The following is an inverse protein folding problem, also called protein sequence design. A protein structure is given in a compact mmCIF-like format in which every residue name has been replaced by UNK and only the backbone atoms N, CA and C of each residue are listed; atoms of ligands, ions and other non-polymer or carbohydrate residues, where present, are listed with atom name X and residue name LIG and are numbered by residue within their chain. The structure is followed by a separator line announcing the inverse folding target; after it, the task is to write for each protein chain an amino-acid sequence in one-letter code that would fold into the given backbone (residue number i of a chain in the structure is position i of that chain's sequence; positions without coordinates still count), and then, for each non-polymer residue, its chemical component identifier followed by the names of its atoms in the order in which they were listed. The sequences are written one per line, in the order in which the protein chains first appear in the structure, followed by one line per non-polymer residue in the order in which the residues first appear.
data_IF_809387435172
#
_entry.id   IF_809387435172
#
_cell.length_a   1.000
_cell.length_b   1.000
_cell.length_c   1.000
_cell.angle_alpha   90.00
_cell.angle_beta   90.00
_cell.angle_gamma   90.00
#
_symmetry.space_group_name_H-M   'P 1'
#
loop_
_entity.id
_entity.type
_entity.pdbx_description
1 polymer ?
#
# COMPACT_ATOMS: atom_id res chain seq x y z
N UNK A 1 58.36 18.12 3.75
CA UNK A 1 57.38 19.33 3.31
C UNK A 1 55.76 18.79 3.07
N UNK A 2 55.17 18.92 3.85
CA UNK A 2 53.91 18.83 3.65
C UNK A 2 52.93 19.60 3.15
N UNK A 3 52.56 19.29 2.22
CA UNK A 3 51.60 20.71 1.64
C UNK A 3 49.71 20.25 1.69
N UNK A 4 49.46 21.07 3.02
CA UNK A 4 48.41 21.13 3.45
C UNK A 4 47.55 21.68 2.47
N UNK A 5 46.19 21.31 1.64
CA UNK A 5 45.44 21.62 0.71
C UNK A 5 44.25 22.30 1.80
N UNK A 6 44.01 23.24 2.06
CA UNK A 6 42.48 24.21 2.41
C UNK A 6 41.71 24.22 1.79
N UNK A 7 41.21 23.18 1.66
CA UNK A 7 39.67 23.26 0.86
C UNK A 7 38.28 24.11 1.55
N UNK A 8 38.44 25.35 0.66
CA UNK A 8 37.77 26.24 1.65
C UNK A 8 36.43 25.78 0.76
N UNK A 9 35.43 25.07 1.72
CA UNK A 9 33.91 25.04 1.43
C UNK A 9 32.92 26.06 1.28
N UNK A 10 33.25 26.30 0.11
CA UNK A 10 32.46 27.66 -0.63
C UNK A 10 30.52 27.31 0.30
N UNK A 11 30.25 27.40 1.51
CA UNK A 11 28.72 27.35 1.54
C UNK A 11 28.36 28.33 0.38
N UNK A 12 27.53 28.16 -0.64
CA UNK A 12 26.25 28.88 -1.26
C UNK A 12 25.32 28.52 -0.24
N UNK A 13 24.61 29.60 0.35
CA UNK A 13 23.76 29.38 1.00
C UNK A 13 22.32 29.90 0.33
N UNK A 14 21.79 28.84 -0.23
CA UNK A 14 20.56 28.53 -1.32
C UNK A 14 19.77 29.03 -0.40
N UNK A 15 19.63 30.27 -0.03
CA UNK A 15 18.45 30.88 0.46
C UNK A 15 16.77 30.41 -0.12
N UNK A 16 16.11 29.37 0.43
CA UNK A 16 14.96 29.07 -0.09
C UNK A 16 13.63 30.12 0.02
N UNK A 17 14.16 30.87 -0.94
CA UNK A 17 13.39 31.89 -1.30
C UNK A 17 11.63 31.20 -1.90
N UNK A 18 10.52 31.65 -1.61
CA UNK A 18 9.54 31.06 -1.42
C UNK A 18 8.92 30.75 -3.26
N UNK A 19 8.01 30.13 -2.93
CA UNK A 19 7.35 29.68 -4.30
C UNK A 19 7.21 30.71 -5.67
N UNK A 20 7.31 30.58 -6.61
CA UNK A 20 7.39 31.30 -7.45
C UNK A 20 5.60 31.10 -8.12
N UNK A 21 4.75 31.96 -8.12
CA UNK A 21 3.56 31.88 -8.37
C UNK A 21 3.22 32.57 -9.70
N UNK A 22 2.61 31.57 -10.39
CA UNK A 22 2.50 32.13 -11.84
C UNK A 22 0.85 32.63 -12.18
N UNK A 23 0.62 33.70 -13.01
CA UNK A 23 -0.91 33.65 -13.47
C UNK A 23 -1.24 33.05 -14.80
N UNK A 24 -2.74 33.16 -15.10
CA UNK A 24 -3.40 32.01 -15.67
C UNK A 24 -2.63 31.87 -17.47
N UNK A 25 -1.94 33.40 -17.69
CA UNK A 25 -1.57 33.93 -18.83
C UNK A 25 -0.01 33.13 -18.78
N UNK A 26 0.51 32.80 -17.64
CA UNK A 26 2.02 32.45 -18.01
C UNK A 26 3.27 33.33 -18.18
N UNK A 27 2.18 35.30 -17.97
CA UNK A 27 3.53 36.19 -18.51
C UNK A 27 4.07 36.96 -17.18
N UNK A 28 3.55 36.94 -16.18
CA UNK A 28 3.45 37.10 -15.01
C UNK A 28 3.84 36.23 -13.88
N UNK A 29 4.75 36.18 -13.40
CA UNK A 29 5.47 35.52 -12.17
C UNK A 29 6.07 36.04 -11.17
N UNK A 30 5.76 35.63 -9.65
CA UNK A 30 6.20 36.08 -8.11
C UNK A 30 6.93 35.07 -7.97
N UNK A 31 8.02 35.73 -7.10
CA UNK A 31 8.38 34.87 -5.68
C UNK A 31 8.21 35.40 -4.46
N UNK A 32 7.33 34.42 -3.77
CA UNK A 32 6.61 34.99 -2.32
C UNK A 32 6.39 33.72 -1.79
N UNK A 33 6.00 34.14 -0.51
CA UNK A 33 5.53 33.01 0.30
C UNK A 33 4.16 33.37 0.75
N UNK A 34 3.31 32.12 0.91
CA UNK A 34 1.93 32.45 0.79
C UNK A 34 1.43 32.81 2.41
N UNK A 35 0.39 33.91 2.54
CA UNK A 35 0.26 34.13 3.36
C UNK A 35 -1.27 33.78 4.25
N UNK A 36 -2.20 34.18 3.45
CA UNK A 36 -3.52 34.02 3.65
C UNK A 36 -4.62 34.08 1.65
N UNK A 37 -5.59 33.25 2.04
CA UNK A 37 -6.69 33.70 1.47
C UNK A 37 -7.99 34.82 1.68
N UNK A 38 -8.00 35.45 1.19
CA UNK A 38 -9.13 36.42 1.63
C UNK A 38 -10.38 35.73 2.20
N UNK A 39 -11.14 36.17 3.02
CA UNK A 39 -12.34 35.65 3.83
C UNK A 39 -13.75 35.02 2.83
N UNK A 40 -13.61 36.21 1.79
CA UNK A 40 -14.38 35.95 0.42
C UNK A 40 -13.83 34.56 -0.33
N UNK A 41 -12.94 34.50 -0.45
CA UNK A 41 -12.14 33.29 -1.35
C UNK A 41 -11.75 34.11 -2.33
N UNK A 42 -11.56 34.94 -3.01
CA UNK A 42 -11.69 35.60 -4.07
C UNK A 42 -10.15 36.35 -4.65
N UNK A 43 -9.19 36.40 -3.67
CA UNK A 43 -7.72 36.97 -3.69
C UNK A 43 -6.61 36.31 -2.79
N UNK A 44 -5.27 36.01 -3.05
CA UNK A 44 -4.89 35.45 -2.01
C UNK A 44 -3.62 36.65 -1.56
N UNK A 45 -2.96 36.78 -0.42
CA UNK A 45 -1.82 37.80 -0.26
C UNK A 45 -1.07 37.30 0.01
N UNK A 46 0.48 37.18 -0.50
CA UNK A 46 1.86 36.93 -0.66
C UNK A 46 2.83 37.95 -0.62
N UNK A 47 3.58 37.52 0.31
CA UNK A 47 4.90 38.07 1.30
C UNK A 47 6.31 37.88 0.72
N UNK A 48 6.85 38.70 -0.50
CA UNK A 48 7.44 39.17 -0.91
C UNK A 48 8.96 39.11 0.10
N UNK A 49 10.19 38.71 -0.78
CA UNK A 49 11.53 38.65 -0.35
C UNK A 49 12.11 40.23 0.74
N UNK A 50 11.04 41.32 -0.14
CA UNK A 50 11.20 42.48 0.94
C UNK A 50 10.26 42.66 1.74
N UNK A 51 9.83 41.98 2.04
CA UNK A 51 8.78 41.48 3.70
C UNK A 51 7.15 42.13 3.04
N UNK A 52 7.35 43.23 1.64
CA UNK A 52 6.00 43.53 0.86
C UNK A 52 5.12 42.85 0.91
N UNK A 53 4.01 42.91 0.70
CA UNK A 53 2.55 42.00 0.56
C UNK A 53 2.47 42.74 -0.78
N UNK A 54 1.28 41.18 -1.68
CA UNK A 54 0.71 41.54 -2.64
C UNK A 54 -0.98 41.06 -2.71
N UNK A 55 -1.32 41.45 -3.12
CA UNK A 55 -2.90 40.90 -3.60
C UNK A 55 -3.56 40.54 -4.29
N UNK A 56 -3.62 39.12 -4.80
CA UNK A 56 -3.86 38.73 -6.38
C UNK A 56 -5.16 38.13 -6.18
N UNK A 57 -5.76 38.27 -7.33
CA UNK A 57 -7.41 37.34 -7.52
C UNK A 57 -6.99 36.12 -7.85
N UNK A 58 -7.74 34.99 -7.18
CA UNK A 58 -6.96 34.36 -7.09
C UNK A 58 -7.58 33.40 -8.60
N UNK A 59 -8.51 33.44 -9.35
CA UNK A 59 -8.91 33.41 -10.68
C UNK A 59 -8.45 34.17 -11.56
N UNK A 60 -7.00 34.45 -11.00
CA UNK A 60 -5.64 35.10 -11.89
C UNK A 60 -4.91 34.21 -12.15
N UNK A 61 -4.75 33.29 -10.99
CA UNK A 61 -3.35 32.19 -10.91
C UNK A 61 -3.56 31.38 -12.07
N UNK A 62 -2.45 30.50 -12.35
CA UNK A 62 -2.37 29.05 -13.13
C UNK A 62 -3.63 28.18 -12.08
N UNK A 63 -4.13 26.97 -12.51
CA UNK A 63 -5.25 26.04 -11.58
C UNK A 63 -4.09 25.73 -10.58
N UNK A 64 -3.13 24.93 -10.71
CA UNK A 64 -1.94 24.46 -10.35
C UNK A 64 -1.92 25.53 -8.82
N UNK A 65 -1.47 26.54 -9.24
CA UNK A 65 -0.65 27.73 -8.07
C UNK A 65 -2.39 28.02 -6.62
N UNK A 66 -3.99 27.98 -7.88
CA UNK A 66 -5.31 28.36 -7.17
C UNK A 66 -5.34 26.90 -5.82
N UNK A 67 -5.26 25.60 -6.87
CA UNK A 67 -5.62 24.21 -5.84
C UNK A 67 -4.54 24.30 -4.39
N UNK A 68 -3.05 24.66 -5.14
CA UNK A 68 -1.55 25.03 -4.18
C UNK A 68 -2.35 26.17 -2.75
N UNK A 69 -2.66 27.39 -3.02
CA UNK A 69 -3.17 27.94 -2.53
C UNK A 69 -4.03 27.32 -1.59
N UNK A 70 -5.32 27.48 -2.02
CA UNK A 70 -6.10 26.30 -1.31
C UNK A 70 -5.74 25.44 -0.35
N UNK A 71 -4.92 24.42 -1.14
CA UNK A 71 -4.43 23.86 -0.44
C UNK A 71 -3.72 24.12 1.20
N UNK A 72 -2.60 25.33 0.95
CA UNK A 72 -2.06 25.68 2.33
C UNK A 72 -3.51 26.76 3.23
N UNK A 73 -4.45 27.36 2.69
CA UNK A 73 -5.54 28.09 3.40
C UNK A 73 -5.82 26.97 4.47
N UNK A 74 -6.27 25.45 3.87
CA UNK A 74 -7.01 24.58 4.94
C UNK A 74 -5.75 23.72 5.83
N UNK A 75 -4.69 24.24 5.80
CA UNK A 75 -3.55 23.83 6.98
C UNK A 75 -2.43 22.74 6.49
N UNK A 76 -2.68 22.34 5.01
CA UNK A 76 -1.93 21.37 4.23
C UNK A 76 -0.43 21.30 4.38
N UNK A 77 0.00 22.42 4.46
CA UNK A 77 1.30 22.22 4.96
C UNK A 77 1.91 21.47 6.46
N UNK A 78 1.01 22.09 7.24
CA UNK A 78 0.86 21.85 9.16
C UNK A 78 0.97 20.35 8.75
N UNK A 79 -0.01 19.77 7.94
CA UNK A 79 -0.54 18.18 7.89
C UNK A 79 0.64 17.48 7.41
N UNK A 80 1.24 17.85 5.94
CA UNK A 80 2.39 17.14 5.08
C UNK A 80 3.48 17.38 6.05
N UNK A 81 3.89 18.45 7.21
CA UNK A 81 4.99 18.41 8.08
C UNK A 81 4.96 16.94 9.11
N UNK A 82 3.32 16.94 9.75
CA UNK A 82 3.04 15.80 10.57
C UNK A 82 3.16 14.87 10.06
N UNK A 83 3.16 14.20 8.80
CA UNK A 83 3.98 13.09 7.87
C UNK A 83 4.84 12.44 8.59
N UNK A 84 5.82 13.66 9.10
CA UNK A 84 7.23 12.86 9.14
C UNK A 84 7.01 12.41 11.01
N UNK A 85 6.14 12.90 12.10
CA UNK A 85 6.13 12.88 13.47
C UNK A 85 6.48 11.62 13.82
N UNK A 86 7.25 11.46 14.99
CA UNK A 86 7.45 10.13 16.33
C UNK A 86 6.56 9.43 16.07
N UNK A 87 5.49 9.94 16.42
CA UNK A 87 4.06 9.32 16.93
C UNK A 87 2.77 8.95 15.89
N UNK A 88 3.03 7.77 15.52
CA UNK A 88 1.98 7.15 14.13
C UNK A 88 0.64 7.46 14.39
N UNK A 89 0.00 7.87 15.31
CA UNK A 89 -1.71 8.29 15.33
C UNK A 89 -1.31 9.98 14.81
N UNK A 90 -0.77 10.51 14.81
CA UNK A 90 -0.31 12.31 14.63
C UNK A 90 -0.30 11.77 13.08
N UNK A 91 1.03 10.89 12.90
CA UNK A 91 0.86 10.57 11.02
C UNK A 91 -0.58 10.07 10.52
N UNK A 92 -1.16 9.11 10.93
CA UNK A 92 -2.23 8.69 10.73
C UNK A 92 -3.69 9.93 10.32
N UNK A 93 -3.47 10.45 11.23
CA UNK A 93 -4.19 11.30 11.47
C UNK A 93 -4.01 12.64 10.46
N UNK A 94 -2.93 13.12 10.01
CA UNK A 94 -2.37 13.96 8.97
C UNK A 94 -2.65 13.48 8.15
N UNK A 95 -2.18 11.93 7.55
CA UNK A 95 -2.57 11.61 6.13
C UNK A 95 -4.09 11.59 5.59
N UNK A 96 -5.20 10.90 6.89
CA UNK A 96 -6.53 11.03 6.84
C UNK A 96 -7.18 12.39 6.27
N UNK A 97 -6.42 13.61 6.49
CA UNK A 97 -7.03 14.60 6.76
C UNK A 97 -6.45 15.79 5.31
N UNK A 98 -5.19 14.94 4.74
CA UNK A 98 -4.41 15.30 3.54
C UNK A 98 -5.61 14.44 2.28
N UNK A 99 -5.55 13.28 2.66
CA UNK A 99 -7.13 12.31 1.53
C UNK A 99 -8.20 13.51 1.62
N UNK A 100 -8.70 13.50 2.88
CA UNK A 100 -9.79 14.52 2.76
C UNK A 100 -9.77 15.62 1.86
N UNK A 101 -8.57 16.51 1.88
CA UNK A 101 -8.49 17.89 1.31
C UNK A 101 -8.27 17.46 -0.20
N UNK A 102 -8.05 16.28 -0.68
CA UNK A 102 -7.57 16.11 -1.80
C UNK A 102 -6.99 17.47 -2.75
N UNK A 103 -6.43 16.96 -4.06
CA UNK A 103 -5.48 17.80 -4.77
C UNK A 103 -4.61 17.84 -4.24
N UNK A 104 -3.87 17.01 -3.39
CA UNK A 104 -1.93 17.51 -3.39
C UNK A 104 -1.14 17.94 -4.20
N UNK A 105 -0.43 18.70 -3.73
CA UNK A 105 0.37 19.63 -4.37
C UNK A 105 1.63 18.68 -4.87
N UNK A 106 2.51 18.85 -5.65
CA UNK A 106 3.25 18.29 -6.40
C UNK A 106 4.47 17.93 -5.40
N UNK A 107 4.79 18.88 -4.21
CA UNK A 107 5.53 19.29 -3.74
C UNK A 107 5.17 18.08 -1.97
N UNK A 108 4.03 17.64 -2.09
CA UNK A 108 3.80 16.70 -0.62
C UNK A 108 4.48 15.57 -1.26
N UNK A 109 4.92 15.36 -2.90
CA UNK A 109 5.11 13.61 -3.01
C UNK A 109 5.67 13.19 -2.03
N UNK A 110 7.17 13.71 -2.12
CA UNK A 110 8.21 12.93 -1.53
C UNK A 110 8.15 13.11 0.49
N UNK A 111 7.08 14.23 1.41
CA UNK A 111 6.74 13.68 2.32
C UNK A 111 5.86 12.50 2.34
N UNK A 112 4.88 12.18 1.46
CA UNK A 112 4.18 11.05 1.35
C UNK A 112 5.00 9.45 1.14
N UNK A 113 5.70 10.04 0.30
CA UNK A 113 6.66 8.75 0.12
C UNK A 113 7.36 8.25 1.43
N UNK A 114 7.90 9.19 1.99
CA UNK A 114 9.02 8.96 3.21
C UNK A 114 7.66 8.89 4.62
N UNK A 115 6.65 9.28 4.15
CA UNK A 115 5.61 8.31 5.66
C UNK A 115 5.26 7.04 4.66
N UNK A 116 5.12 6.52 3.88
CA UNK A 116 4.76 5.12 3.38
C UNK A 116 5.67 4.44 3.72
N UNK A 117 7.18 4.59 3.53
CA UNK A 117 8.59 4.28 3.61
C UNK A 117 8.73 3.94 5.22
N UNK A 118 7.99 4.97 6.27
CA UNK A 118 8.45 4.60 7.50
C UNK A 118 7.20 3.71 8.12
N UNK A 119 5.69 3.95 7.53
CA UNK A 119 5.11 2.93 7.98
C UNK A 119 5.38 1.32 7.85
N UNK A 120 5.73 1.26 6.73
CA UNK A 120 6.89 -0.02 6.15
C UNK A 120 7.52 -0.82 7.29
N UNK A 121 8.19 0.33 7.36
CA UNK A 121 9.71 0.29 8.08
C UNK A 121 9.19 -0.23 9.51
N UNK A 122 8.28 0.76 9.74
CA UNK A 122 7.40 0.56 11.77
C UNK A 122 6.61 -0.49 11.54
N UNK A 123 6.06 -1.29 10.66
CA UNK A 123 5.72 -2.62 10.58
C UNK A 123 6.68 -4.13 10.77
N UNK A 124 7.69 -3.58 11.00
CA UNK A 124 8.75 -4.83 11.09
C UNK A 124 8.77 -4.93 12.65
N UNK A 125 8.20 -5.35 13.29
CA UNK A 125 8.78 -6.06 15.07
C UNK A 125 9.90 -5.81 14.81
N UNK A 126 10.55 -4.52 15.34
CA UNK A 126 12.01 -5.03 16.14
C UNK A 126 11.84 -5.66 17.49
N UNK A 127 12.59 -7.15 17.48
CA UNK A 127 12.58 -8.06 18.30
C UNK A 127 13.23 -7.36 19.97
N UNK A 128 12.34 -6.97 20.89
CA UNK A 128 13.54 -6.81 22.01
C UNK A 128 14.52 -8.08 22.62
N UNK A 129 15.57 -6.59 22.62
CA UNK A 129 16.40 -7.40 23.09
C UNK A 129 16.62 -8.21 24.57
N UNK A 130 15.75 -7.96 25.17
CA UNK A 130 15.48 -8.67 26.82
C UNK A 130 14.58 -8.91 26.73
N UNK A 131 13.64 -10.43 26.14
CA UNK A 131 12.72 -10.95 26.15
C UNK A 131 12.41 -10.94 27.49
N UNK A 132 11.45 -10.05 28.29
CA UNK A 132 11.02 -10.27 29.32
C UNK A 132 9.94 -11.38 28.98
N UNK A 133 9.41 -12.78 29.86
CA UNK A 133 8.09 -13.11 29.68
C UNK A 133 6.87 -12.73 30.00
N UNK A 134 5.99 -12.65 28.33
CA UNK A 134 4.65 -12.03 28.32
C UNK A 134 3.71 -12.85 29.53
N UNK A 135 3.52 -11.92 30.49
CA UNK A 135 2.28 -12.37 31.58
C UNK A 135 1.22 -12.29 31.34
N UNK A 136 0.57 -11.24 30.43
CA UNK A 136 -0.82 -10.82 30.42
C UNK A 136 -1.14 -10.26 29.06
N UNK A 137 -1.93 -10.38 28.14
CA UNK A 137 -2.03 -9.74 26.90
C UNK A 137 -3.74 -8.29 27.23
N UNK A 138 -3.18 -7.16 26.91
CA UNK A 138 -4.48 -6.60 27.01
C UNK A 138 -5.48 -6.67 26.11
N UNK A 139 -6.63 -6.98 25.77
CA UNK A 139 -7.50 -6.77 25.03
C UNK A 139 -8.14 -5.67 25.23
N UNK A 140 -8.84 -4.98 23.67
CA UNK A 140 -9.16 -3.69 23.23
C UNK A 140 -11.34 -3.67 23.47
N UNK A 141 -11.21 -4.86 23.31
CA UNK A 141 -13.01 -5.10 24.02
C UNK A 141 -13.72 -5.63 22.56
N UNK A 142 -13.33 -4.79 21.61
CA UNK A 142 -13.89 -5.08 20.24
C UNK A 142 -13.64 -6.87 19.56
N UNK A 143 -12.47 -7.12 20.59
CA UNK A 143 -12.84 -8.88 19.71
C UNK A 143 -13.84 -9.80 20.03
N UNK A 144 -13.95 -10.97 18.84
CA UNK A 144 -14.31 -12.27 19.05
C UNK A 144 -14.36 -12.94 19.46
N UNK A 145 -14.58 -14.04 20.49
CA UNK A 145 -14.16 -15.21 20.55
C UNK A 145 -14.09 -16.36 19.40
N UNK A 146 -13.31 -17.82 19.38
CA UNK A 146 -13.36 -18.63 18.59
C UNK A 146 -14.63 -19.60 19.09
N UNK A 147 -14.91 -19.23 20.19
CA UNK A 147 -16.14 -19.85 21.24
C UNK A 147 -17.38 -19.53 20.58
N UNK A 148 -17.44 -18.00 20.66
CA UNK A 148 -18.69 -17.27 19.62
C UNK A 148 -18.85 -17.56 18.46
N UNK A 149 -18.12 -17.61 17.79
CA UNK A 149 -17.84 -17.98 16.07
C UNK A 149 -18.41 -19.41 15.76
N UNK A 150 -17.83 -20.60 16.23
CA UNK A 150 -18.06 -22.17 16.59
C UNK A 150 -19.72 -21.89 17.11
N UNK A 151 -19.86 -21.53 18.15
CA UNK A 151 -21.52 -21.82 18.76
C UNK A 151 -22.78 -20.99 17.55
N UNK A 152 -22.43 -20.22 16.89
CA UNK A 152 -23.24 -19.66 15.78
C UNK A 152 -22.77 -19.17 14.91
N UNK A 153 -22.32 -19.96 13.66
CA UNK A 153 -21.14 -19.23 12.53
C UNK A 153 -22.13 -18.60 11.50
N UNK A 154 -23.25 -18.90 10.91
CA UNK A 154 -24.18 -18.64 10.29
C UNK A 154 -24.38 -17.06 10.37
N UNK A 155 -24.36 -16.47 11.75
CA UNK A 155 -23.86 -14.94 12.48
C UNK A 155 -23.08 -14.37 11.61
N UNK A 156 -21.80 -15.32 11.66
CA UNK A 156 -20.29 -14.54 11.79
C UNK A 156 -20.24 -14.34 10.03
N UNK A 157 -20.89 -14.95 8.60
CA UNK A 157 -20.57 -15.50 7.64
C UNK A 157 -20.73 -14.16 6.95
N UNK A 158 -19.58 -13.61 5.93
CA UNK A 158 -18.76 -12.55 5.33
C UNK A 158 -18.72 -11.44 6.08
N UNK A 159 -18.80 -11.63 7.81
CA UNK A 159 -18.59 -10.83 8.67
C UNK A 159 -16.74 -10.54 8.91
N UNK A 160 -16.67 -9.52 8.55
CA UNK A 160 -15.33 -9.49 9.62
C UNK A 160 -15.53 -9.21 11.07
N UNK A 161 -14.73 -10.11 11.47
CA UNK A 161 -14.40 -10.02 13.25
C UNK A 161 -12.89 -10.19 13.84
N UNK A 162 -12.56 -9.20 14.52
CA UNK A 162 -11.10 -9.40 15.13
C UNK A 162 -11.53 -10.91 16.37
N UNK A 163 -9.69 -11.17 15.63
CA UNK A 163 -9.36 -12.06 16.91
C UNK A 163 -8.22 -11.84 17.49
N UNK A 164 -7.74 -12.82 18.79
CA UNK A 164 -6.64 -12.15 19.53
C UNK A 164 -5.84 -13.14 19.76
N UNK A 165 -4.59 -14.15 19.61
CA UNK A 165 -4.36 -15.00 19.43
C UNK A 165 -2.46 -15.28 18.99
N UNK A 166 -2.25 -16.49 18.98
CA UNK A 166 -0.89 -17.13 18.44
C UNK A 166 -1.32 -17.59 17.13
N UNK A 167 -0.14 -17.12 15.75
CA UNK A 167 -0.40 -17.64 14.67
C UNK A 167 0.88 -18.37 14.31
N UNK A 168 1.29 -20.14 14.01
CA UNK A 168 1.76 -20.12 13.86
C UNK A 168 1.87 -21.13 12.03
N UNK A 169 2.86 -21.52 11.61
CA UNK A 169 2.87 -21.95 10.44
C UNK A 169 1.98 -23.61 10.33
N UNK A 170 1.37 -23.71 9.84
CA UNK A 170 0.56 -25.28 9.22
C UNK A 170 1.23 -25.78 8.38
N UNK A 171 1.13 -26.93 8.70
CA UNK A 171 1.17 -28.05 7.41
C UNK A 171 -0.10 -28.42 6.64
N UNK A 172 -0.85 -27.98 7.11
CA UNK A 172 -2.59 -28.06 6.83
C UNK A 172 -3.23 -26.81 5.39
N UNK A 173 -2.43 -27.20 4.31
CA UNK A 173 -2.76 -26.97 3.13
C UNK A 173 -3.92 -27.44 2.36
N UNK A 174 -4.58 -26.24 1.69
CA UNK A 174 -5.55 -26.96 0.14
C UNK A 174 -6.94 -27.46 1.12
N UNK A 175 -7.38 -27.28 2.28
CA UNK A 175 -8.47 -27.91 2.65
C UNK A 175 -9.51 -26.77 2.47
N UNK A 176 -10.84 -27.25 1.50
CA UNK A 176 -11.69 -25.97 1.10
C UNK A 176 -11.21 -24.72 0.50
N UNK A 177 -9.70 -25.06 0.00
CA UNK A 177 -8.98 -23.72 -0.99
C UNK A 177 -8.06 -24.17 -1.92
N UNK A 178 -8.80 -24.13 -3.07
CA UNK A 178 -8.24 -24.49 -4.08
C UNK A 178 -6.92 -23.32 -4.48
N UNK A 179 -5.95 -23.83 -4.94
CA UNK A 179 -4.70 -23.05 -5.06
C UNK A 179 -4.52 -22.47 -3.98
N UNK A 180 -4.77 -22.70 -2.61
CA UNK A 180 -3.82 -22.02 -1.66
C UNK A 180 -2.93 -21.82 -2.08
N UNK A 181 -1.94 -22.69 -2.39
CA UNK A 181 -0.73 -22.85 -1.66
C UNK A 181 0.07 -21.91 -2.96
N UNK A 182 -0.54 -21.14 -3.47
CA UNK A 182 -0.61 -19.92 -4.43
C UNK A 182 -0.97 -18.39 -4.14
N UNK A 183 -1.62 -18.32 -3.53
CA UNK A 183 -2.37 -17.34 -3.17
C UNK A 183 -2.32 -17.13 -2.05
N UNK A 184 -2.17 -17.81 -0.64
CA UNK A 184 -2.44 -17.89 0.79
C UNK A 184 -1.17 -18.81 1.80
N UNK A 185 -1.05 -18.01 2.75
CA UNK A 185 -0.09 -19.15 3.40
C UNK A 185 -1.00 -19.61 4.48
N UNK A 186 -1.17 -20.83 4.57
CA UNK A 186 -2.18 -21.80 5.45
C UNK A 186 -1.51 -21.59 7.12
N UNK A 187 -2.08 -21.24 8.14
CA UNK A 187 -1.60 -20.97 9.60
C UNK A 187 -2.26 -21.70 10.24
N UNK A 188 -1.99 -22.15 11.77
CA UNK A 188 -2.68 -22.66 12.66
C UNK A 188 -2.67 -21.50 14.06
N UNK A 189 -3.92 -21.05 14.39
CA UNK A 189 -4.24 -19.59 15.17
C UNK A 189 -4.74 -20.67 16.36
N UNK A 190 -4.23 -20.25 17.31
CA UNK A 190 -4.45 -20.35 18.83
C UNK A 190 -4.89 -19.28 19.46
N UNK A 191 -6.46 -18.72 19.75
CA UNK A 191 -6.59 -17.95 20.84
C UNK A 191 -6.24 -18.22 21.78
N UNK A 192 -5.82 -16.48 22.34
CA UNK A 192 -5.55 -16.66 23.40
C UNK A 192 -6.34 -15.97 24.50
N UNK A 193 -6.59 -16.04 25.60
CA UNK A 193 -7.43 -15.19 26.82
C UNK A 193 -6.18 -14.19 27.42
N UNK A 194 -7.18 -12.93 28.18
CA UNK A 194 -5.84 -12.16 28.85
C UNK A 194 -4.91 -12.45 29.53
N UNK A 195 -5.03 -13.93 30.01
CA UNK A 195 -3.62 -14.26 30.91
C UNK A 195 -2.90 -15.88 30.37
N UNK A 196 -3.31 -15.30 29.03
CA UNK A 196 -2.55 -16.12 28.05
C UNK A 196 -2.81 -17.63 27.91
N UNK A 197 -3.96 -18.17 28.45
CA UNK A 197 -4.74 -19.43 28.58
C UNK A 197 -5.03 -19.71 27.10
N UNK A 198 -4.43 -20.84 26.45
CA UNK A 198 -5.45 -21.39 24.69
C UNK A 198 -6.94 -21.58 25.31
N UNK A 199 -7.51 -20.85 24.31
CA UNK A 199 -8.90 -20.75 24.47
C UNK A 199 -9.87 -21.77 23.36
N UNK A 200 -9.48 -21.74 21.88
CA UNK A 200 -9.71 -22.30 21.28
C UNK A 200 -8.91 -22.77 20.23
N UNK A 201 -8.94 -22.84 18.39
CA UNK A 201 -7.79 -22.93 17.29
C UNK A 201 -8.81 -23.05 16.60
N UNK A 202 -8.31 -22.70 15.47
CA UNK A 202 -8.47 -22.38 13.93
C UNK A 202 -7.47 -22.35 12.98
N UNK A 203 -7.70 -22.97 11.68
CA UNK A 203 -7.30 -22.69 10.53
C UNK A 203 -7.15 -20.46 10.02
N UNK A 204 -6.01 -20.03 9.92
CA UNK A 204 -6.73 -19.16 8.88
C UNK A 204 -5.52 -18.92 8.04
N UNK A 205 -6.05 -18.99 7.20
CA UNK A 205 -5.97 -18.62 5.62
C UNK A 205 -5.10 -17.18 5.55
N UNK A 206 -3.79 -16.83 5.19
CA UNK A 206 -3.29 -15.41 5.05
C UNK A 206 -3.25 -14.86 3.41
N UNK A 207 -4.18 -14.03 2.78
CA UNK A 207 -2.99 -13.84 1.78
C UNK A 207 -2.03 -13.61 1.39
N UNK A 208 -1.27 -14.25 0.68
CA UNK A 208 0.55 -14.02 0.46
C UNK A 208 0.72 -12.45 -0.04
N UNK A 209 -0.29 -11.70 -0.20
CA UNK A 209 -0.36 -10.23 -0.56
C UNK A 209 0.12 -9.19 0.70
N UNK A 210 -0.17 -9.57 1.72
CA UNK A 210 0.27 -8.66 2.39
C UNK A 210 0.76 -9.48 4.05
N UNK A 211 1.15 -10.62 3.62
CA UNK A 211 1.80 -11.77 4.68
C UNK A 211 3.09 -11.51 4.86
N UNK A 212 3.65 -11.43 4.15
CA UNK A 212 5.59 -11.44 4.25
C UNK A 212 6.01 -10.76 5.46
N UNK A 213 5.72 -9.80 6.17
CA UNK A 213 6.40 -9.57 7.32
C UNK A 213 5.70 -10.35 8.86
N UNK A 214 4.31 -10.83 8.39
CA UNK A 214 3.91 -11.54 9.23
C UNK A 214 4.65 -12.79 9.38
N UNK A 215 4.72 -13.36 8.23
CA UNK A 215 5.13 -14.82 7.65
C UNK A 215 6.72 -14.82 8.33
N UNK A 216 7.49 -13.94 8.41
CA UNK A 216 9.01 -13.64 8.82
C UNK A 216 9.20 -13.49 9.72
N UNK A 217 8.01 -12.97 10.30
CA UNK A 217 7.97 -12.65 11.76
C UNK A 217 7.69 -13.54 12.87
N UNK A 218 6.78 -14.82 12.21
CA UNK A 218 6.36 -16.04 12.64
C UNK A 218 7.46 -17.12 12.50
N UNK A 219 8.13 -17.28 11.61
CA UNK A 219 9.27 -18.17 11.26
C UNK A 219 10.58 -17.86 12.74
N UNK A 220 10.68 -16.58 12.35
CA UNK A 220 11.79 -16.02 13.67
C UNK A 220 11.29 -16.63 14.48
N UNK A 221 10.00 -16.21 15.27
CA UNK A 221 9.46 -16.75 16.24
C UNK A 221 9.60 -18.46 16.50
N UNK A 222 9.12 -19.29 15.49
CA UNK A 222 9.73 -20.34 15.94
C UNK A 222 10.74 -21.06 16.12
N UNK A 223 11.65 -20.48 14.96
CA UNK A 223 13.30 -21.00 15.02
C UNK A 223 13.81 -20.38 16.63
N UNK A 224 13.16 -19.06 17.31
CA UNK A 224 13.49 -19.12 18.56
C UNK A 224 13.63 -19.52 19.92
N UNK A 225 12.51 -21.37 19.30
CA UNK A 225 11.89 -22.39 20.05
C UNK A 225 10.53 -20.81 20.59
N UNK A 226 9.49 -20.39 20.16
CA UNK A 226 8.30 -20.33 20.78
C UNK A 226 7.52 -20.37 20.03
N UNK A 227 5.67 -20.53 20.39
CA UNK A 227 4.60 -21.44 19.49
C UNK A 227 4.44 -20.55 18.44
N UNK A 228 4.97 -19.26 18.07
CA UNK A 228 4.59 -18.59 16.74
C UNK A 228 4.55 -17.29 17.14
N UNK A 229 3.66 -16.43 16.59
CA UNK A 229 3.73 -14.77 16.91
C UNK A 229 2.20 -14.41 17.25
N UNK A 230 2.52 -13.57 18.46
CA UNK A 230 0.90 -13.10 19.29
C UNK A 230 0.74 -11.96 17.92
N UNK A 231 -0.66 -11.95 17.98
CA UNK A 231 -1.39 -11.51 16.92
C UNK A 231 -2.79 -11.11 17.12
N UNK A 232 -3.05 -9.76 16.57
CA UNK A 232 -4.69 -9.64 16.24
C UNK A 232 -4.80 -9.42 15.22
N UNK A 233 -6.45 -9.80 14.97
CA UNK A 233 -6.60 -10.37 13.20
C UNK A 233 -7.97 -9.98 12.73
N UNK A 234 -7.98 -9.17 11.72
CA UNK A 234 -9.35 -8.90 10.95
C UNK A 234 -9.57 -10.39 10.11
N UNK A 235 -10.68 -11.12 10.59
CA UNK A 235 -10.37 -12.29 9.82
C UNK A 235 -12.13 -12.44 9.55
N UNK A 236 -12.42 -13.31 8.51
CA UNK A 236 -13.95 -13.42 8.24
C UNK A 236 -14.23 -14.83 7.75
N UNK A 237 -15.02 -15.34 8.16
CA UNK A 237 -15.86 -16.61 7.69
C UNK A 237 -16.25 -16.25 5.93
N UNK A 238 -15.94 -17.09 4.91
CA UNK A 238 -16.45 -17.49 3.43
C UNK A 238 -17.69 -18.12 3.29
N UNK A 239 -18.55 -17.47 3.51
CA UNK A 239 -19.51 -18.24 2.92
C UNK A 239 -19.91 -19.27 2.37
N UNK A 240 -19.13 -19.40 1.30
CA UNK A 240 -18.99 -20.34 -0.38
C UNK A 240 -18.34 -21.11 0.81
N UNK A 241 -17.39 -21.07 1.53
CA UNK A 241 -16.38 -22.51 2.15
C UNK A 241 -17.36 -23.08 3.47
N UNK A 242 -18.11 -22.22 4.28
CA UNK A 242 -18.79 -22.66 5.22
C UNK A 242 -19.77 -23.85 4.68
N UNK A 243 -20.60 -23.51 3.28
CA UNK A 243 -21.36 -24.28 2.61
C UNK A 243 -20.73 -25.85 2.41
N UNK A 244 -19.51 -25.21 1.56
CA UNK A 244 -19.15 -26.77 0.79
C UNK A 244 -18.50 -27.62 2.13
N UNK A 245 -17.51 -27.25 2.84
CA UNK A 245 -16.60 -28.00 4.12
C UNK A 245 -17.90 -28.21 5.08
N UNK A 246 -18.65 -26.93 5.70
CA UNK A 246 -19.50 -27.40 6.92
C UNK A 246 -18.40 -27.28 7.97
N UNK A 247 -17.26 -26.25 8.07
CA UNK A 247 -16.70 -26.20 8.87
C UNK A 247 -16.53 -24.75 9.22
N UNK A 248 -16.64 -24.11 10.43
CA UNK A 248 -16.45 -23.36 11.20
C UNK A 248 -14.85 -22.69 10.96
N UNK A 249 -13.75 -23.52 11.65
CA UNK A 249 -12.95 -22.93 11.67
C UNK A 249 -11.88 -22.83 10.66
N UNK A 250 -12.29 -22.33 9.48
CA UNK A 250 -11.63 -22.07 8.39
C UNK A 250 -11.92 -20.59 8.03
N UNK A 251 -10.94 -19.59 8.79
CA UNK A 251 -10.81 -18.38 8.31
C UNK A 251 -10.26 -17.56 7.53
N UNK A 252 -10.51 -16.65 7.00
CA UNK A 252 -9.53 -15.71 6.09
C UNK A 252 -9.40 -14.06 6.56
N UNK A 253 -7.72 -14.18 6.73
CA UNK A 253 -6.83 -13.13 7.56
C UNK A 253 -7.70 -11.55 6.43
N UNK A 254 -8.07 -10.56 6.28
CA UNK A 254 -8.11 -9.65 5.88
C UNK A 254 -7.27 -8.00 6.49
N UNK A 255 -6.72 -8.52 7.51
CA UNK A 255 -5.54 -7.69 8.05
C UNK A 255 -5.53 -7.82 9.46
N UNK A 256 -3.63 -7.31 9.77
CA UNK A 256 -3.29 -7.71 11.13
C UNK A 256 -2.36 -7.15 12.15
N UNK A 257 -2.49 -7.44 13.22
CA UNK A 257 -1.36 -6.33 14.08
C UNK A 257 -0.73 -7.03 15.05
N UNK A 258 0.30 -6.59 15.36
CA UNK A 258 1.80 -7.78 15.86
C UNK A 258 1.44 -6.82 17.36
N UNK A 259 1.48 -7.64 18.37
CA UNK A 259 2.19 -6.81 19.71
C UNK A 259 3.42 -6.90 19.91
N UNK A 260 3.87 -5.40 20.30
CA UNK A 260 4.90 -4.76 20.32
C UNK A 260 6.09 -4.97 21.61
N UNK A 261 5.13 -5.73 22.55
CA UNK A 261 4.96 -5.82 24.08
C UNK A 261 4.63 -4.55 24.64
N UNK A 262 4.79 -4.99 26.63
CA UNK A 262 4.22 -4.11 27.18
C UNK A 262 4.19 -2.66 27.16
N UNK A 263 5.18 -1.99 26.47
CA UNK A 263 5.20 -0.76 26.28
C UNK A 263 4.59 0.06 25.26
N UNK A 264 4.34 -0.85 24.61
CA UNK A 264 4.15 -0.55 23.13
C UNK A 264 2.19 -0.94 23.05
N UNK A 265 2.24 -2.22 23.32
CA UNK A 265 0.56 -3.04 23.13
C UNK A 265 0.43 -3.62 22.10
N UNK A 266 -0.45 -3.14 21.12
CA UNK A 266 -0.79 -3.64 19.93
C UNK A 266 -0.36 -2.46 18.78
N UNK A 267 0.18 -3.09 17.83
CA UNK A 267 0.99 -2.48 16.77
C UNK A 267 -0.18 -1.45 15.84
N UNK A 268 -0.30 -0.89 15.22
CA UNK A 268 -1.24 -0.33 14.68
C UNK A 268 -1.82 -1.66 13.07
N UNK A 269 -2.87 -1.54 12.56
CA UNK A 269 -2.92 -2.56 11.96
C UNK A 269 -2.02 -2.10 10.16
N UNK A 270 -2.28 -3.67 9.58
CA UNK A 270 -0.50 -3.88 8.81
C UNK A 270 -1.45 -3.15 7.60
N UNK A 271 -2.82 -2.85 7.12
CA UNK A 271 -3.07 -1.62 6.29
C UNK A 271 -3.55 -0.68 6.51
N UNK A 272 -3.53 -0.20 7.52
CA UNK A 272 -3.82 1.12 7.83
C UNK A 272 -3.23 2.12 7.30
N UNK A 273 -1.93 2.15 7.70
CA UNK A 273 -0.58 3.06 7.52
C UNK A 273 -0.17 2.91 5.79
N UNK A 274 -0.42 2.05 5.13
CA UNK A 274 -0.23 1.53 3.96
C UNK A 274 -1.69 2.16 2.91
N UNK A 275 -2.75 2.03 3.50
CA UNK A 275 -4.01 2.29 3.03
C UNK A 275 -4.16 3.89 2.76
N UNK A 276 -3.62 4.52 3.82
CA UNK A 276 -3.74 5.98 3.98
C UNK A 276 -2.22 6.44 2.98
N UNK A 277 -1.26 5.78 2.98
CA UNK A 277 -0.32 6.33 1.70
C UNK A 277 -0.65 6.44 0.40
N UNK A 278 -1.46 5.24 0.11
CA UNK A 278 -1.80 5.22 -1.11
C UNK A 278 -2.68 6.23 -1.49
N UNK A 279 -3.91 6.43 -0.40
CA UNK A 279 -4.64 7.50 -0.80
C UNK A 279 -4.89 8.82 -0.28
N UNK A 280 -3.27 9.12 0.07
CA UNK A 280 -2.56 10.28 -0.42
C UNK A 280 -1.97 10.42 -2.13
N UNK A 281 -1.54 9.05 -2.16
CA UNK A 281 -0.83 9.42 -3.94
C UNK A 281 -2.05 9.18 -4.65
N UNK A 282 -3.47 8.72 -4.54
CA UNK A 282 -4.22 9.12 -5.43
C UNK A 282 -4.69 10.38 -5.54
N UNK A 283 -4.23 10.87 -4.75
CA UNK A 283 -4.87 12.78 -4.83
C UNK A 283 -3.57 13.42 -5.29
N UNK A 284 -2.05 12.90 -5.39
CA UNK A 284 -1.63 13.64 -6.12
C UNK A 284 -0.81 13.35 -7.87
N UNK A 285 -2.54 12.73 -8.23
CA UNK A 285 -3.02 12.46 -9.63
C UNK A 285 -1.42 12.34 -10.51
N UNK A 286 -0.31 11.29 -9.90
CA UNK A 286 1.11 11.13 -10.76
C UNK A 286 1.31 9.53 -10.16
N UNK A 287 1.43 8.91 -11.62
CA UNK A 287 1.63 7.63 -11.42
C UNK A 287 3.20 6.85 -11.54
N UNK A 288 3.96 7.70 -11.99
CA UNK A 288 5.35 7.86 -11.48
C UNK A 288 6.19 7.39 -10.13
N UNK A 289 5.95 7.97 -9.36
CA UNK A 289 6.33 8.23 -7.04
C UNK A 289 5.77 7.03 -7.05
N UNK A 290 4.36 7.02 -7.55
CA UNK A 290 3.74 5.34 -6.82
C UNK A 290 4.69 4.20 -7.30
N UNK A 291 4.86 3.92 -9.05
CA UNK A 291 5.83 2.83 -9.19
C UNK A 291 7.07 3.13 -8.53
N UNK A 292 7.95 4.09 -8.08
CA UNK A 292 8.91 3.63 -7.57
C UNK A 292 8.96 3.06 -6.19
N UNK A 293 7.80 3.41 -5.55
CA UNK A 293 7.54 2.26 -4.66
C UNK A 293 7.50 0.81 -5.04
N UNK A 294 6.91 0.57 -5.80
CA UNK A 294 6.69 -0.98 -5.61
C UNK A 294 7.96 -1.83 -6.06
N UNK A 295 8.70 -0.90 -7.17
CA UNK A 295 10.44 -1.17 -7.41
C UNK A 295 10.99 -1.36 -6.24
N UNK A 296 10.33 -1.18 -4.80
CA UNK A 296 11.62 -1.29 -3.67
C UNK A 296 11.73 -2.70 -3.57
N UNK A 297 12.75 -3.99 -3.01
CA UNK A 297 12.73 -5.12 -3.01
C UNK A 297 11.64 -5.60 -1.60
N UNK A 298 11.12 -4.88 -0.78
CA UNK A 298 10.32 -4.69 1.17
C UNK A 298 8.75 -4.35 0.30
N UNK A 299 8.72 -4.11 -0.66
CA UNK A 299 6.75 -3.92 -1.41
C UNK A 299 7.00 -4.06 -2.47
N UNK A 300 7.54 -4.98 -2.77
CA UNK A 300 7.32 -6.29 -4.01
C UNK A 300 5.99 -7.11 -3.52
N UNK A 301 5.54 -6.73 -3.27
CA UNK A 301 4.14 -7.57 -2.75
C UNK A 301 2.76 -7.76 -3.77
N UNK A 302 2.54 -8.58 -3.93
CA UNK A 302 1.39 -8.47 -4.94
C UNK A 302 0.18 -7.50 -4.88
N UNK A 303 0.50 -6.86 -3.28
CA UNK A 303 -1.05 -5.92 -3.62
C UNK A 303 -0.15 -4.45 -4.05
N UNK A 304 1.30 -4.62 -4.03
CA UNK A 304 1.72 -2.40 -4.51
C UNK A 304 1.12 -3.08 -6.27
N UNK A 305 1.60 -4.19 -6.63
CA UNK A 305 1.31 -4.53 -8.27
C UNK A 305 -0.40 -4.27 -8.22
N UNK A 306 -1.61 -5.19 -7.59
CA UNK A 306 -2.22 -5.02 -8.10
C UNK A 306 -3.25 -3.76 -7.69
N UNK A 307 -2.66 -2.79 -6.60
CA UNK A 307 -3.25 -1.17 -6.14
C UNK A 307 -2.35 -0.59 -7.44
N UNK A 308 -1.27 -0.93 -8.10
CA UNK A 308 -1.06 0.23 -9.31
C UNK A 308 -1.87 -0.28 -10.23
N UNK A 309 -2.26 -1.61 -10.87
CA UNK A 309 -3.08 -1.86 -11.46
C UNK A 309 -4.66 -1.09 -11.52
N UNK A 310 -5.40 -1.24 -10.19
CA UNK A 310 -6.41 -0.50 -9.90
C UNK A 310 -6.18 0.76 -10.12
N UNK A 311 -5.04 1.86 -9.59
CA UNK A 311 -4.23 2.94 -9.50
C UNK A 311 -4.65 3.81 -11.47
N UNK A 312 -3.95 3.50 -11.77
CA UNK A 312 -3.76 3.08 -13.18
C UNK A 312 -5.28 2.89 -14.27
N UNK A 313 -6.15 2.24 -13.90
CA UNK A 313 -7.44 1.91 -14.12
C UNK A 313 -8.27 3.03 -13.52
N UNK A 314 -8.49 3.83 -12.75
CA UNK A 314 -8.39 4.70 -12.58
C UNK A 314 -8.28 5.78 -12.96
N UNK A 315 -7.22 5.69 -13.01
CA UNK A 315 -6.61 7.41 -13.53
C UNK A 315 -7.05 7.19 -15.11
N UNK A 316 -7.00 6.09 -15.61
CA UNK A 316 -7.61 5.76 -17.16
C UNK A 316 -9.05 6.45 -17.53
N UNK A 317 -9.61 5.98 -16.40
CA UNK A 317 -10.84 6.23 -16.46
C UNK A 317 -11.12 7.71 -16.32
N UNK A 318 -10.53 8.69 -15.58
CA UNK A 318 -10.40 9.97 -14.91
C UNK A 318 -10.05 10.69 -16.35
N UNK A 319 -9.38 10.35 -17.66
CA UNK A 319 -8.83 10.79 -18.46
C UNK A 319 -7.22 11.34 -18.42
N UNK A 320 -6.85 11.14 -17.18
CA UNK A 320 -5.14 10.92 -16.98
C UNK A 320 -4.65 10.48 -17.92
N UNK A 321 -4.08 11.30 -19.02
CA UNK A 321 -2.83 10.92 -19.71
C UNK A 321 -1.66 10.09 -19.67
N UNK A 322 -1.67 8.78 -19.30
CA UNK A 322 -0.71 7.67 -18.78
C UNK A 322 0.44 7.37 -19.72
N UNK A 323 1.80 8.56 -19.41
CA UNK A 323 2.96 8.39 -20.40
C UNK A 323 3.75 6.92 -20.71
N UNK A 324 3.95 6.90 -21.69
CA UNK A 324 4.93 5.49 -22.10
C UNK A 324 5.51 5.30 -21.22
N UNK A 325 6.55 5.84 -20.78
CA UNK A 325 7.41 5.27 -19.55
C UNK A 325 6.77 5.14 -18.56
N UNK A 326 5.37 5.49 -18.07
CA UNK A 326 4.69 5.06 -16.94
C UNK A 326 4.31 3.49 -17.43
N UNK A 327 3.77 3.03 -18.35
CA UNK A 327 3.58 1.43 -18.61
C UNK A 327 4.84 1.23 -18.99
N UNK A 328 6.12 1.66 -19.72
CA UNK A 328 7.32 0.76 -19.09
C UNK A 328 7.76 0.07 -17.94
N UNK A 329 7.61 1.19 -17.16
CA UNK A 329 8.18 1.07 -15.95
C UNK A 329 7.05 0.30 -15.26
N UNK A 330 5.48 0.29 -15.25
CA UNK A 330 4.93 -0.74 -14.96
C UNK A 330 5.22 -2.40 -15.62
N UNK A 331 5.51 -2.25 -17.10
CA UNK A 331 5.57 -3.59 -17.71
C UNK A 331 6.89 -4.08 -16.39
N UNK A 332 8.09 -2.98 -16.53
CA UNK A 332 9.09 -3.60 -15.97
C UNK A 332 8.89 -4.28 -14.30
N UNK A 333 8.04 -3.42 -13.66
CA UNK A 333 7.26 -3.78 -12.49
C UNK A 333 6.78 -5.21 -12.61
N UNK A 334 5.81 -5.36 -13.20
CA UNK A 334 4.92 -6.98 -13.54
C UNK A 334 6.10 -7.67 -14.06
N UNK A 335 6.79 -7.70 -14.66
CA UNK A 335 7.68 -8.59 -15.29
C UNK A 335 8.74 -8.65 -14.50
N UNK A 336 9.31 -7.94 -12.81
CA UNK A 336 10.07 -8.17 -12.24
C UNK A 336 9.39 -9.17 -11.05
N UNK A 337 7.68 -8.71 -10.66
CA UNK A 337 7.03 -9.53 -10.04
C UNK A 337 6.59 -10.98 -10.59
N UNK A 338 6.68 -11.43 -11.81
CA UNK A 338 6.41 -12.10 -12.83
C UNK A 338 7.53 -12.90 -12.67
N UNK A 339 8.98 -12.43 -12.54
CA UNK A 339 10.26 -12.87 -12.41
C UNK A 339 10.14 -13.90 -10.94
N UNK A 340 9.13 -13.14 -9.51
CA UNK A 340 9.01 -13.57 -8.66
C UNK A 340 8.06 -14.28 -8.01
N UNK A 341 7.02 -14.43 -9.40
CA UNK A 341 5.85 -15.51 -9.14
C UNK A 341 5.42 -15.94 -10.59
N UNK A 342 6.07 -17.32 -10.46
CA UNK A 342 5.96 -18.14 -11.74
C UNK A 342 4.71 -18.54 -12.09
N UNK A 343 3.39 -18.46 -11.71
CA UNK A 343 2.08 -18.59 -11.89
C UNK A 343 1.17 -17.81 -12.21
N UNK A 344 0.19 -18.15 -12.84
CA UNK A 344 -1.09 -17.67 -13.83
C UNK A 344 -1.65 -16.29 -12.90
N UNK A 345 -1.68 -15.12 -13.43
CA UNK A 345 -2.46 -13.62 -13.25
C UNK A 345 -3.88 -14.03 -13.67
N UNK A 346 -4.90 -13.61 -12.76
CA UNK A 346 -6.21 -13.77 -12.79
C UNK A 346 -6.85 -13.17 -14.28
N UNK A 347 -7.63 -14.00 -15.03
CA UNK A 347 -7.56 -13.41 -16.43
C UNK A 347 -8.43 -12.07 -16.19
N UNK A 348 -8.59 -11.76 -15.39
CA UNK A 348 -9.80 -10.38 -15.31
C UNK A 348 -8.20 -8.91 -15.07
N UNK A 349 -7.65 -9.49 -14.37
CA UNK A 349 -6.00 -8.36 -14.09
C UNK A 349 -5.48 -8.22 -15.64
N UNK A 350 -5.04 -9.20 -15.82
CA UNK A 350 -4.72 -9.75 -17.52
C UNK A 350 -5.19 -8.96 -18.16
N UNK A 351 -6.78 -9.11 -18.38
CA UNK A 351 -7.22 -8.46 -19.41
C UNK A 351 -7.90 -6.71 -19.42
N UNK A 352 -7.40 -6.39 -17.82
CA UNK A 352 -7.13 -4.96 -17.87
C UNK A 352 -6.03 -4.20 -17.94
N UNK A 353 -5.27 -5.19 -18.16
CA UNK A 353 -3.72 -4.80 -18.45
C UNK A 353 -3.67 -4.51 -20.00
N UNK A 354 -4.17 -5.98 -20.74
CA UNK A 354 -3.98 -5.42 -21.93
C UNK A 354 -5.19 -4.51 -22.81
N UNK A 355 -6.09 -4.13 -22.04
CA UNK A 355 -6.56 -2.75 -22.19
C UNK A 355 -6.51 -1.62 -22.16
N UNK A 356 -5.98 -1.47 -20.93
CA UNK A 356 -5.11 -0.11 -20.68
C UNK A 356 -3.75 -0.13 -21.77
N UNK A 357 -3.28 -1.00 -21.92
CA UNK A 357 -1.98 -0.96 -22.96
C UNK A 357 -2.70 -1.32 -24.48
N UNK A 358 -3.82 -1.64 -24.88
CA UNK A 358 -4.74 -1.55 -26.09
C UNK A 358 -4.70 0.05 -26.13
N UNK A 359 -5.02 0.73 -25.29
CA UNK A 359 -5.04 2.15 -25.32
C UNK A 359 -4.22 3.42 -25.86
N UNK A 360 -2.59 2.25 -25.37
CA UNK A 360 -1.68 3.05 -25.54
C UNK A 360 -1.02 2.64 -27.22
N UNK A 361 0.04 3.62 -27.98
CA UNK A 361 -0.06 3.82 -29.23
C UNK A 361 0.60 2.42 -29.41
N UNK A 362 0.91 2.11 -30.81
CA UNK A 362 1.04 0.97 -32.10
C UNK A 362 2.64 0.60 -31.21
N UNK A 363 3.25 0.97 -30.41
CA UNK A 363 4.71 0.27 -30.27
C UNK A 363 4.38 -0.55 -29.10
N UNK A 364 3.43 -0.31 -28.35
CA UNK A 364 3.17 -1.10 -27.34
C UNK A 364 2.24 -2.39 -27.12
N UNK A 365 1.26 -2.14 -28.38
CA UNK A 365 0.13 -3.35 -29.19
C UNK A 365 1.25 -4.15 -29.54
N UNK A 366 2.94 -3.64 -30.50
CA UNK A 366 3.53 -4.64 -30.63
C UNK A 366 4.66 -5.45 -30.06
N UNK A 367 4.92 -5.09 -28.50
CA UNK A 367 5.47 -5.45 -27.68
C UNK A 367 4.45 -6.60 -26.38
N UNK A 368 3.47 -5.97 -26.86
CA UNK A 368 2.42 -6.84 -25.78
C UNK A 368 1.73 -8.08 -26.73
N UNK A 369 1.74 -8.13 -28.09
CA UNK A 369 1.74 -8.99 -28.83
C UNK A 369 2.78 -9.88 -28.87
N UNK A 370 3.91 -9.77 -28.76
CA UNK A 370 5.27 -10.16 -28.81
C UNK A 370 5.20 -10.86 -27.06
N UNK A 371 4.99 -10.27 -26.19
CA UNK A 371 4.78 -11.32 -24.81
C UNK A 371 3.38 -12.08 -25.26
N UNK A 372 2.21 -12.19 -25.46
CA UNK A 372 1.29 -12.82 -26.30
C UNK A 372 1.56 -14.27 -26.37
N UNK A 373 2.49 -13.95 -27.53
CA UNK A 373 3.36 -15.11 -28.84
C UNK A 373 4.45 -15.95 -27.76
N UNK A 374 5.26 -15.10 -26.86
CA UNK A 374 5.89 -15.74 -25.91
C UNK A 374 5.04 -17.01 -24.96
N UNK A 375 3.90 -16.01 -24.52
CA UNK A 375 3.32 -16.79 -23.69
C UNK A 375 2.61 -18.44 -24.78
N UNK A 376 2.04 -17.82 -25.64
CA UNK A 376 1.60 -18.84 -26.66
C UNK A 376 2.67 -20.29 -27.02
N UNK A 377 3.75 -19.72 -27.12
CA UNK A 377 5.04 -20.50 -27.44
C UNK A 377 5.11 -21.53 -25.99
N UNK A 378 5.05 -21.10 -25.00
CA UNK A 378 5.05 -21.72 -23.43
C UNK A 378 3.88 -22.49 -23.69
N UNK A 379 2.72 -22.01 -23.55
CA UNK A 379 1.27 -22.94 -24.22
C UNK A 379 1.19 -24.18 -24.73
N UNK A 380 1.89 -23.83 -25.80
CA UNK A 380 1.99 -25.29 -26.98
C UNK A 380 2.56 -26.17 -26.40
N UNK A 381 4.04 -25.72 -26.05
CA UNK A 381 5.32 -26.87 -25.22
C UNK A 381 4.26 -27.79 -24.21
N UNK A 382 3.54 -26.77 -23.48
CA UNK A 382 2.57 -27.63 -21.97
C UNK A 382 1.60 -28.32 -23.32
N UNK A 383 1.04 -28.39 -24.20
CA UNK A 383 0.26 -28.77 -25.05
C UNK A 383 0.70 -30.41 -25.86
N UNK A 384 1.77 -29.88 -26.04
CA UNK A 384 2.52 -31.33 -26.84
C UNK A 384 2.91 -32.04 -25.81
N UNK A 385 3.03 -31.98 -24.45
CA UNK A 385 3.98 -32.67 -23.38
C UNK A 385 2.54 -33.14 -22.62
N UNK A 386 1.41 -32.66 -22.22
CA UNK A 386 -0.21 -33.02 -21.51
C UNK A 386 -1.18 -33.38 -22.16
N UNK A 387 -1.31 -33.22 -24.06
CA UNK A 387 -2.16 -33.51 -24.66
C UNK A 387 -3.36 -32.32 -23.75
N UNK A 388 -3.28 -31.06 -23.29
CA UNK A 388 -4.33 -30.27 -22.86
C UNK A 388 -4.41 -29.24 -24.04
N UNK A 389 -5.35 -28.34 -24.04
CA UNK A 389 -5.33 -27.41 -25.26
C UNK A 389 -5.36 -25.82 -25.07
N UNK A 390 -4.44 -25.38 -24.13
CA UNK A 390 -4.27 -24.11 -23.37
C UNK A 390 -3.94 -23.22 -24.81
N UNK A 391 -3.14 -24.18 -26.21
CA UNK A 391 -2.82 -22.81 -27.00
C UNK A 391 -3.91 -22.19 -28.10
N UNK A 392 -5.25 -23.08 -27.55
CA UNK A 392 -6.32 -22.58 -28.08
C UNK A 392 -7.35 -21.80 -27.33
N UNK A 393 -7.24 -21.29 -26.02
CA UNK A 393 -7.60 -20.15 -25.06
C UNK A 393 -6.47 -19.04 -25.42
N UNK A 394 -5.30 -19.12 -25.31
CA UNK A 394 -4.42 -17.98 -26.13
C UNK A 394 -4.51 -17.62 -27.67
N UNK A 395 -4.67 -18.36 -28.28
CA UNK A 395 -5.17 -18.11 -29.50
C UNK A 395 -7.14 -16.74 -29.71
N UNK A 396 -7.05 -17.44 -28.56
CA UNK A 396 -8.69 -16.91 -28.56
C UNK A 396 -8.87 -15.51 -27.76
N UNK A 397 -7.48 -15.23 -26.79
CA UNK A 397 -7.49 -14.07 -26.18
C UNK A 397 -6.14 -12.67 -26.96
N UNK A 398 -5.54 -13.74 -28.08
CA UNK A 398 -4.80 -13.43 -29.00
C UNK A 398 -5.49 -12.58 -30.46
N UNK A 399 -6.88 -13.28 -30.36
CA UNK A 399 -7.88 -12.35 -31.55
C UNK A 399 -8.98 -11.54 -31.21
#
# INVERSE_FOLDING_TARGET
MRAAILFAFLSIAVSSYGREWVDSTGKHRVQADFVAISEDGESLTLKKDDQSTVSLPLSRLRKQDQDYAKFLAAGGDELVSQLSDPKQSIRHAAAAKLIALGNLPEDSVKPVLAFIDKEIVEMVPVPPKNRKRLEKIELVGDETSLIRIKAKPTEFLGEEVIIVGVVSPSSYYNYGYDNAESTHFATDFSELSTDLTRLGRAHVYIPKVFSGLLVDGMAESVESGLDGKLVRMKVSLDPRRYEDAGTWDLLECSDWQLYGGEAQGWLPWSQDGLKLGVGCLQQLNRVAPVLSLLTRPNVQTSEAVDFVIRLLAAQSLKGIDIQRSDVDSIVDVIVASEALVNEEIDTSVRQACINAIAVSEKTVRRRAVDLLKMEYLRARRVDNAYGVNWSQRAVAALR
#
